data_IF_901611594899
#
_entry.id   IF_901611594899
#
_cell.length_a   1.000
_cell.length_b   1.000
_cell.length_c   1.000
_cell.angle_alpha   90.00
_cell.angle_beta   90.00
_cell.angle_gamma   90.00
#
_symmetry.space_group_name_H-M   'P 1'
#
loop_
_entity.id
_entity.type
_entity.pdbx_description
1 polymer ?
#
# COMPACT_ATOMS: atom_id res chain seq x y z
N UNK A 1 -25.33 63.10 -15.11
CA UNK A 1 -23.99 62.74 -15.66
C UNK A 1 -24.12 60.53 -15.44
N UNK A 2 -24.18 59.56 -16.52
CA UNK A 2 -24.33 58.37 -16.12
C UNK A 2 -23.09 57.89 -16.34
N UNK A 3 -22.71 56.97 -15.47
CA UNK A 3 -21.72 56.08 -15.23
C UNK A 3 -21.65 54.99 -15.27
N UNK A 4 -20.89 54.40 -16.24
CA UNK A 4 -21.28 53.13 -17.22
C UNK A 4 -20.64 52.06 -16.25
N UNK A 5 -21.22 51.18 -16.46
CA UNK A 5 -20.77 49.83 -15.61
C UNK A 5 -19.72 48.51 -16.36
N UNK A 6 -18.98 48.42 -15.84
CA UNK A 6 -17.84 47.31 -16.47
C UNK A 6 -17.58 46.36 -15.69
N UNK A 7 -18.62 45.45 -16.26
CA UNK A 7 -18.77 43.64 -15.74
C UNK A 7 -17.47 43.01 -16.41
N UNK A 8 -16.45 42.45 -15.76
CA UNK A 8 -15.33 41.46 -15.98
C UNK A 8 -15.86 40.35 -15.87
N UNK A 9 -16.28 39.71 -17.15
CA UNK A 9 -15.87 38.57 -16.90
C UNK A 9 -14.89 37.58 -16.87
N UNK A 10 -14.73 36.55 -16.00
CA UNK A 10 -14.24 35.82 -16.03
C UNK A 10 -14.35 34.10 -16.37
N UNK A 11 -14.13 34.12 -17.89
CA UNK A 11 -14.05 32.68 -18.70
C UNK A 11 -12.87 31.76 -18.57
N UNK A 12 -13.12 30.95 -17.65
CA UNK A 12 -12.26 30.10 -17.34
C UNK A 12 -12.21 28.59 -18.89
N UNK A 13 -11.76 28.42 -19.43
CA UNK A 13 -11.83 27.60 -20.65
C UNK A 13 -10.54 26.77 -20.39
N UNK A 14 -11.18 25.56 -19.85
CA UNK A 14 -9.99 24.32 -19.27
C UNK A 14 -9.49 23.46 -20.76
N UNK A 15 -8.90 24.14 -21.50
CA UNK A 15 -8.54 23.06 -22.26
C UNK A 15 -7.47 21.90 -22.15
N UNK A 16 -8.33 20.44 -22.46
CA UNK A 16 -7.83 19.21 -22.24
C UNK A 16 -6.93 18.74 -23.67
N UNK A 17 -5.61 19.34 -23.35
CA UNK A 17 -5.12 18.49 -24.13
C UNK A 17 -4.06 17.01 -23.71
N UNK A 18 -4.46 16.30 -24.29
CA UNK A 18 -3.81 14.93 -23.73
C UNK A 18 -2.81 14.40 -24.79
N UNK A 19 -1.68 14.62 -24.49
CA UNK A 19 -0.71 14.19 -25.15
C UNK A 19 -0.90 12.60 -25.14
N UNK A 20 -0.40 12.26 -26.13
CA UNK A 20 0.11 10.75 -26.16
C UNK A 20 1.12 10.55 -26.05
N UNK A 21 1.54 9.59 -25.32
CA UNK A 21 3.43 9.30 -24.66
C UNK A 21 3.12 7.58 -25.69
N UNK A 22 4.17 7.62 -25.88
CA UNK A 22 4.80 6.35 -26.83
C UNK A 22 4.98 5.39 -26.23
N UNK A 23 3.82 4.42 -26.10
CA UNK A 23 3.14 3.00 -25.97
C UNK A 23 3.19 2.25 -27.18
N UNK A 24 3.75 2.62 -28.65
CA UNK A 24 3.36 1.55 -29.60
C UNK A 24 4.73 1.22 -29.99
N UNK A 25 5.93 1.58 -29.01
CA UNK A 25 6.83 0.23 -29.89
C UNK A 25 7.50 -0.41 -29.02
N UNK A 26 6.93 -1.33 -28.40
CA UNK A 26 7.31 -2.46 -27.65
C UNK A 26 6.73 -3.07 -27.40
N UNK A 27 5.22 -3.63 -28.83
CA UNK A 27 4.18 -4.42 -29.31
C UNK A 27 5.33 -5.25 -30.07
N UNK A 28 6.44 -5.15 -30.81
CA UNK A 28 6.62 -5.38 -32.10
C UNK A 28 7.80 -6.33 -31.33
N UNK A 29 8.36 -6.66 -29.63
CA UNK A 29 9.56 -7.75 -29.84
C UNK A 29 8.60 -8.70 -29.01
N UNK A 30 7.59 -8.96 -28.67
CA UNK A 30 6.78 -9.35 -27.88
C UNK A 30 5.89 -10.57 -29.05
N UNK A 31 6.07 -10.53 -29.77
CA UNK A 31 5.84 -11.79 -31.00
C UNK A 31 6.76 -12.36 -31.48
N UNK A 32 7.99 -12.07 -30.75
CA UNK A 32 9.18 -13.11 -31.91
C UNK A 32 9.67 -14.30 -30.22
N UNK A 33 9.47 -13.56 -29.35
CA UNK A 33 9.37 -14.74 -27.75
C UNK A 33 8.14 -15.91 -27.73
N UNK A 34 7.01 -15.30 -28.13
CA UNK A 34 5.56 -16.75 -28.27
C UNK A 34 5.72 -17.36 -29.32
N UNK A 35 6.93 -17.20 -29.83
CA UNK A 35 6.97 -18.67 -31.45
C UNK A 35 8.07 -19.17 -30.93
N UNK A 36 8.99 -18.48 -30.05
CA UNK A 36 10.31 -20.00 -29.54
C UNK A 36 10.00 -20.15 -29.07
N UNK A 37 8.88 -20.14 -27.92
CA UNK A 37 8.41 -20.91 -26.39
C UNK A 37 7.63 -22.05 -26.82
N UNK A 38 6.75 -21.99 -27.73
CA UNK A 38 5.37 -23.05 -28.57
C UNK A 38 6.39 -24.19 -29.74
N UNK A 39 7.86 -23.53 -30.11
CA UNK A 39 8.55 -24.75 -30.95
C UNK A 39 9.09 -25.86 -29.33
N UNK A 40 9.58 -25.28 -28.51
CA UNK A 40 10.78 -25.73 -27.97
C UNK A 40 9.69 -26.99 -26.49
N UNK A 41 8.09 -26.20 -26.51
CA UNK A 41 6.77 -27.08 -25.84
C UNK A 41 6.59 -28.20 -27.04
N UNK A 42 6.88 -28.46 -28.60
CA UNK A 42 6.57 -29.03 -29.27
C UNK A 42 7.98 -30.25 -29.37
N UNK A 43 9.10 -29.97 -28.74
CA UNK A 43 10.32 -30.67 -28.99
C UNK A 43 10.21 -31.61 -27.83
N UNK A 44 9.35 -31.52 -26.37
CA UNK A 44 9.67 -32.11 -25.61
C UNK A 44 8.35 -33.21 -25.59
N UNK A 45 7.82 -33.37 -26.92
CA UNK A 45 6.66 -34.20 -26.13
C UNK A 45 6.55 -34.86 -26.81
N UNK A 46 7.91 -35.62 -28.08
CA UNK A 46 8.30 -36.73 -29.10
C UNK A 46 8.99 -37.45 -28.61
N UNK A 47 9.87 -37.70 -27.34
CA UNK A 47 10.69 -38.33 -27.00
C UNK A 47 10.62 -39.28 -25.42
N UNK A 48 9.57 -39.56 -25.03
CA UNK A 48 9.20 -39.72 -24.08
C UNK A 48 7.77 -40.76 -23.36
N UNK A 49 8.23 -42.21 -24.17
CA UNK A 49 7.72 -43.04 -23.65
C UNK A 49 8.76 -44.53 -24.10
N UNK A 50 9.12 -45.36 -23.24
CA UNK A 50 9.05 -46.31 -22.36
C UNK A 50 9.73 -47.23 -21.30
N UNK A 51 9.65 -47.22 -20.11
CA UNK A 51 10.01 -48.53 -19.52
C UNK A 51 9.64 -49.82 -18.99
N UNK A 52 10.35 -50.92 -19.35
CA UNK A 52 10.69 -52.41 -19.23
C UNK A 52 9.61 -53.48 -19.11
N UNK A 53 10.11 -54.65 -19.79
CA UNK A 53 9.39 -56.04 -19.17
C UNK A 53 10.77 -57.12 -19.68
N UNK A 54 11.15 -57.76 -18.53
CA UNK A 54 11.60 -58.50 -18.73
C UNK A 54 10.82 -60.35 -18.24
N UNK A 55 11.19 -61.59 -18.80
CA UNK A 55 12.42 -61.84 -18.66
C UNK A 55 12.85 -63.47 -19.74
N UNK A 56 13.78 -63.68 -20.12
CA UNK A 56 14.40 -64.85 -19.92
C UNK A 56 15.88 -65.19 -20.62
N UNK A 57 16.80 -66.50 -20.09
CA UNK A 57 17.48 -67.54 -20.12
C UNK A 57 18.41 -67.13 -21.11
N UNK A 58 19.95 -67.35 -21.04
CA UNK A 58 20.78 -68.03 -21.82
C UNK A 58 22.54 -67.38 -21.52
N UNK A 59 23.11 -68.00 -21.12
CA UNK A 59 24.40 -68.37 -21.01
C UNK A 59 25.29 -67.64 -22.06
N UNK A 60 26.74 -67.21 -20.78
CA UNK A 60 27.90 -67.54 -21.08
C UNK A 60 28.89 -66.29 -20.75
N UNK A 61 30.03 -66.75 -20.02
CA UNK A 61 31.68 -66.57 -19.48
C UNK A 61 32.17 -65.20 -19.32
N UNK A 62 32.78 -65.77 -18.15
CA UNK A 62 33.81 -65.14 -17.20
C UNK A 62 34.49 -64.11 -17.72
N UNK A 63 34.78 -63.33 -16.75
CA UNK A 63 36.20 -62.67 -15.94
C UNK A 63 36.54 -61.92 -15.27
N UNK A 64 37.09 -62.50 -14.15
CA UNK A 64 37.49 -61.96 -13.06
C UNK A 64 38.33 -60.56 -12.58
N UNK A 65 38.16 -59.56 -12.07
CA UNK A 65 39.06 -58.72 -11.85
C UNK A 65 39.00 -57.90 -10.53
N UNK A 66 39.19 -58.17 -8.98
CA UNK A 66 38.78 -57.36 -8.25
C UNK A 66 39.79 -55.70 -7.77
N UNK A 67 38.45 -54.76 -7.46
CA UNK A 67 39.36 -53.61 -6.65
C UNK A 67 38.81 -53.17 -6.03
N UNK A 68 38.76 -53.66 -5.13
CA UNK A 68 38.62 -52.29 -3.49
C UNK A 68 38.29 -50.70 -3.90
N UNK A 69 37.11 -50.68 -2.91
CA UNK A 69 36.67 -49.65 -2.48
C UNK A 69 37.13 -48.12 -2.70
N UNK A 70 35.71 -47.50 -2.62
CA UNK A 70 35.78 -45.71 -2.20
C UNK A 70 34.32 -45.32 -2.36
N UNK A 71 33.91 -45.19 -0.85
CA UNK A 71 32.71 -44.38 -0.83
C UNK A 71 32.96 -43.36 -1.51
N UNK A 72 32.17 -43.25 -2.49
CA UNK A 72 31.27 -41.36 -2.97
C UNK A 72 29.97 -41.65 -2.54
N UNK A 73 29.71 -41.23 -1.45
CA UNK A 73 28.43 -40.51 -0.55
C UNK A 73 28.30 -39.02 -1.42
N UNK A 74 27.70 -38.76 -2.50
CA UNK A 74 27.26 -37.93 -3.74
C UNK A 74 26.81 -36.65 -2.79
N UNK A 75 27.80 -35.97 -2.13
CA UNK A 75 27.18 -34.81 -1.56
C UNK A 75 26.07 -34.07 -2.56
N UNK A 76 24.55 -34.18 -2.56
CA UNK A 76 23.73 -33.67 -3.42
C UNK A 76 24.40 -32.18 -3.13
N UNK A 77 24.43 -31.49 -4.04
CA UNK A 77 24.13 -30.23 -4.32
C UNK A 77 23.05 -29.54 -2.92
N UNK A 78 23.10 -28.44 -2.62
CA UNK A 78 22.17 -28.01 -1.26
C UNK A 78 21.10 -27.85 -2.87
N UNK A 79 20.13 -28.76 -2.01
CA UNK A 79 18.91 -28.39 -3.44
C UNK A 79 17.94 -27.09 -2.58
N UNK A 80 18.47 -25.44 -3.79
CA UNK A 80 17.99 -24.73 -3.38
C UNK A 80 16.14 -24.57 -3.09
N UNK A 81 16.21 -24.46 -1.65
CA UNK A 81 14.58 -24.65 -0.99
C UNK A 81 13.49 -23.20 -1.43
N UNK A 82 12.57 -23.32 -1.85
CA UNK A 82 11.61 -22.54 -1.89
C UNK A 82 10.29 -22.68 -1.41
N UNK A 83 10.50 -23.60 -0.08
CA UNK A 83 9.40 -23.99 0.82
C UNK A 83 9.35 -22.48 1.48
N UNK A 84 7.95 -22.50 1.89
CA UNK A 84 7.71 -21.20 3.00
C UNK A 84 8.13 -21.60 4.38
N UNK A 85 8.67 -21.38 4.71
CA UNK A 85 9.03 -21.81 6.20
C UNK A 85 9.23 -20.33 6.96
N UNK A 86 8.72 -20.60 8.21
CA UNK A 86 8.60 -19.48 9.04
C UNK A 86 10.03 -18.14 8.99
N UNK A 87 11.27 -18.70 9.16
CA UNK A 87 12.54 -18.35 8.90
C UNK A 87 12.04 -17.52 7.36
N UNK A 88 11.99 -18.18 6.20
CA UNK A 88 11.97 -17.51 5.22
C UNK A 88 10.97 -16.14 4.93
N UNK A 89 9.49 -16.92 5.52
CA UNK A 89 8.75 -15.88 6.10
C UNK A 89 8.80 -14.60 6.22
N UNK A 90 9.59 -14.68 7.78
CA UNK A 90 10.24 -13.90 8.73
C UNK A 90 11.46 -12.98 7.95
N UNK A 91 12.27 -13.27 6.70
CA UNK A 91 13.14 -13.20 6.25
C UNK A 91 12.71 -11.92 5.22
N UNK A 92 11.63 -12.70 4.40
CA UNK A 92 11.04 -12.24 3.12
C UNK A 92 10.25 -10.39 3.88
N UNK A 93 9.57 -10.74 5.01
CA UNK A 93 8.78 -9.71 6.05
C UNK A 93 9.60 -8.62 6.38
N UNK A 94 10.74 -9.01 6.74
CA UNK A 94 11.52 -7.95 7.61
C UNK A 94 12.71 -7.06 5.94
N UNK A 95 12.97 -7.81 5.22
CA UNK A 95 13.19 -7.06 4.23
C UNK A 95 12.08 -5.54 3.65
N UNK A 96 10.27 -6.05 3.66
CA UNK A 96 9.67 -5.55 3.29
C UNK A 96 9.15 -4.56 4.30
N UNK A 97 9.47 -4.60 5.56
CA UNK A 97 9.33 -3.48 6.71
C UNK A 97 8.81 -2.35 6.63
N UNK A 98 9.40 -1.44 5.71
CA UNK A 98 9.59 0.04 5.15
C UNK A 98 8.34 0.07 4.10
N UNK A 99 8.00 -1.08 3.58
CA UNK A 99 6.65 -1.06 2.67
C UNK A 99 5.60 -1.56 3.58
N UNK A 100 6.15 -2.32 4.33
CA UNK A 100 5.10 -3.21 5.64
C UNK A 100 4.09 -1.65 6.39
N UNK A 101 5.14 -0.97 6.48
CA UNK A 101 4.96 0.24 7.78
C UNK A 101 4.07 1.58 6.82
N UNK A 102 4.52 1.69 4.94
CA UNK A 102 3.65 2.37 4.08
C UNK A 102 2.65 2.00 4.42
N UNK A 103 2.31 0.78 3.87
CA UNK A 103 0.47 0.13 3.48
C UNK A 103 -0.12 0.04 4.59
N UNK A 104 0.55 -0.16 6.18
CA UNK A 104 -0.23 -0.10 7.50
C UNK A 104 -0.69 1.77 7.43
N UNK A 105 0.18 2.91 7.28
CA UNK A 105 -0.09 4.04 7.05
C UNK A 105 -1.10 4.36 5.96
N UNK A 106 -1.10 3.58 4.85
CA UNK A 106 -2.05 3.86 3.79
C UNK A 106 -3.53 3.80 3.85
N UNK A 107 -3.43 2.00 4.50
CA UNK A 107 -4.95 1.82 5.24
C UNK A 107 -5.46 2.65 6.37
N UNK A 108 -4.61 2.57 7.06
CA UNK A 108 -5.50 4.17 8.71
C UNK A 108 -5.80 4.84 8.02
N UNK A 109 -5.04 5.58 6.92
CA UNK A 109 -5.46 6.88 6.36
C UNK A 109 -6.50 6.42 5.63
N UNK A 110 -7.23 5.51 4.87
CA UNK A 110 -8.28 5.05 4.05
C UNK A 110 -9.41 5.04 4.84
N UNK A 111 -8.98 4.47 6.04
CA UNK A 111 -10.34 4.23 6.98
C UNK A 111 -10.56 5.34 8.07
N UNK A 112 -9.31 5.94 8.00
CA UNK A 112 -9.94 7.45 8.62
C UNK A 112 -10.55 8.55 8.02
N UNK A 113 -10.28 8.22 6.59
CA UNK A 113 -10.92 9.33 5.90
C UNK A 113 -12.24 9.29 5.48
N UNK A 114 -12.29 7.75 5.47
CA UNK A 114 -14.07 7.34 5.28
C UNK A 114 -14.70 7.64 6.51
N UNK A 115 -14.25 7.44 8.16
CA UNK A 115 -14.80 7.41 8.80
C UNK A 115 -15.00 9.11 9.26
N UNK A 116 -14.26 10.01 9.01
CA UNK A 116 -14.08 11.24 9.22
C UNK A 116 -14.73 12.17 8.29
N UNK A 117 -14.86 11.70 6.76
CA UNK A 117 -15.92 12.39 5.58
C UNK A 117 -17.29 11.68 6.17
N UNK A 118 -17.34 10.99 6.46
CA UNK A 118 -19.09 11.01 7.04
C UNK A 118 -19.73 11.91 8.26
N UNK A 119 -18.41 12.45 9.14
CA UNK A 119 -18.69 13.13 10.39
C UNK A 119 -18.63 15.04 10.14
N UNK A 120 -17.41 14.91 8.88
CA UNK A 120 -17.49 16.57 8.19
C UNK A 120 -18.34 16.64 7.61
N UNK A 121 -19.14 15.76 6.73
CA UNK A 121 -20.28 16.19 5.69
C UNK A 121 -21.76 16.12 6.60
N UNK A 122 -21.60 15.45 7.71
CA UNK A 122 -22.74 16.04 8.81
C UNK A 122 -22.53 17.19 9.36
N UNK A 123 -21.60 17.57 10.22
CA UNK A 123 -21.13 18.91 10.82
C UNK A 123 -21.26 19.64 9.80
N UNK A 124 -21.00 19.79 8.81
CA UNK A 124 -21.23 20.63 7.30
C UNK A 124 -22.60 21.07 7.50
N UNK A 125 -23.47 19.84 6.98
CA UNK A 125 -25.32 20.12 6.88
C UNK A 125 -25.43 20.79 7.74
N UNK A 126 -24.87 20.46 9.09
CA UNK A 126 -26.07 20.84 10.31
C UNK A 126 -25.53 22.81 10.36
N UNK A 127 -24.55 23.05 10.42
CA UNK A 127 -23.53 24.37 10.17
C UNK A 127 -24.69 24.97 9.16
N UNK A 128 -24.41 24.37 7.92
CA UNK A 128 -25.49 24.97 6.77
C UNK A 128 -26.64 25.38 6.80
N UNK A 129 -27.34 24.31 7.36
CA UNK A 129 -29.03 24.74 7.97
C UNK A 129 -28.35 26.19 9.18
N UNK A 130 -27.90 25.85 10.14
CA UNK A 130 -27.41 27.20 10.80
C UNK A 130 -27.62 28.60 10.13
N UNK A 131 -26.66 28.47 9.21
CA UNK A 131 -26.32 29.72 8.81
C UNK A 131 -27.50 30.47 7.64
N UNK A 132 -28.53 29.42 7.33
CA UNK A 132 -29.59 29.89 6.50
C UNK A 132 -31.16 29.61 6.90
N UNK A 133 -30.57 29.40 8.21
CA UNK A 133 -32.23 29.36 9.04
C UNK A 133 -32.29 30.72 9.88
N UNK A 134 -31.40 31.68 9.71
CA UNK A 134 -31.69 32.95 10.07
C UNK A 134 -31.28 33.24 11.77
N UNK A 135 -30.69 33.92 11.81
CA UNK A 135 -30.34 33.57 13.67
C UNK A 135 -31.08 34.82 14.60
N UNK A 136 -32.08 34.69 15.65
CA UNK A 136 -32.29 35.31 16.28
C UNK A 136 -31.41 35.77 17.06
N UNK A 137 -31.19 37.18 17.01
CA UNK A 137 -30.28 37.83 18.30
C UNK A 137 -30.74 37.66 19.73
N UNK A 138 -31.65 37.46 19.96
CA UNK A 138 -32.09 37.25 21.32
C UNK A 138 -32.06 35.90 21.98
N UNK A 139 -32.46 34.57 20.79
CA UNK A 139 -31.99 32.96 21.05
C UNK A 139 -30.94 33.34 20.90
N UNK A 140 -29.64 33.93 20.35
CA UNK A 140 -28.56 33.73 20.77
C UNK A 140 -27.68 33.96 21.79
N UNK A 141 -28.04 35.40 22.15
CA UNK A 141 -28.19 36.21 23.47
C UNK A 141 -28.52 34.79 24.59
N UNK A 142 -29.42 34.45 24.80
CA UNK A 142 -29.65 33.71 25.31
C UNK A 142 -28.78 32.14 25.73
N UNK A 143 -28.64 31.53 24.44
CA UNK A 143 -27.48 30.36 24.59
C UNK A 143 -26.53 30.53 24.87
N UNK A 144 -25.85 31.85 24.67
CA UNK A 144 -24.71 32.05 25.15
C UNK A 144 -24.61 32.54 26.59
N UNK A 145 -25.51 33.06 27.41
CA UNK A 145 -25.60 33.08 28.55
C UNK A 145 -25.43 31.61 29.17
N UNK A 146 -26.56 30.94 28.53
CA UNK A 146 -26.30 29.17 29.27
C UNK A 146 -25.53 28.58 29.22
N UNK A 147 -24.71 28.90 28.05
CA UNK A 147 -23.05 28.11 27.53
C UNK A 147 -21.94 29.05 28.40
N UNK A 148 -21.97 29.55 28.50
CA UNK A 148 -21.01 30.56 29.48
C UNK A 148 -19.60 29.97 29.40
N UNK A 149 -19.80 29.33 30.36
CA UNK A 149 -18.64 28.58 30.90
C UNK A 149 -17.96 27.79 29.74
N UNK A 150 -18.90 27.15 28.82
CA UNK A 150 -18.08 26.43 28.22
C UNK A 150 -17.59 26.99 27.40
N UNK A 151 -18.23 28.14 26.49
CA UNK A 151 -17.37 29.07 25.65
C UNK A 151 -16.42 29.85 26.45
N UNK A 152 -16.48 30.13 27.71
CA UNK A 152 -15.00 30.82 28.46
C UNK A 152 -13.55 29.55 28.55
N UNK A 153 -14.01 28.35 28.63
CA UNK A 153 -13.51 26.90 28.64
C UNK A 153 -12.77 27.07 26.83
N UNK A 154 -13.81 26.61 25.86
CA UNK A 154 -13.22 27.03 24.47
C UNK A 154 -12.07 28.68 24.41
N UNK A 155 -12.52 29.86 24.39
CA UNK A 155 -11.90 30.74 24.43
C UNK A 155 -10.51 30.84 24.90
N UNK A 156 -10.53 30.29 26.19
CA UNK A 156 -8.77 29.94 26.97
C UNK A 156 -8.35 29.21 26.10
N UNK A 157 -8.53 27.82 25.78
CA UNK A 157 -8.20 27.16 24.93
C UNK A 157 -7.59 27.45 23.69
N UNK A 158 -8.43 28.12 22.96
CA UNK A 158 -8.35 29.02 21.93
C UNK A 158 -6.68 30.03 21.76
N UNK A 159 -6.94 31.18 23.31
CA UNK A 159 -6.28 31.85 23.25
C UNK A 159 -4.68 30.96 23.59
N UNK A 160 -4.54 29.81 24.76
CA UNK A 160 -3.78 28.86 24.24
C UNK A 160 -2.68 28.16 23.29
N UNK A 161 -3.86 27.92 22.54
CA UNK A 161 -3.74 27.84 20.96
C UNK A 161 -3.11 28.60 20.25
N UNK A 162 -3.42 29.96 19.92
CA UNK A 162 -2.73 30.87 19.08
C UNK A 162 -1.22 31.14 19.90
N UNK A 163 -1.32 31.67 21.03
CA UNK A 163 0.01 31.62 21.35
C UNK A 163 1.16 30.39 21.27
N UNK A 164 0.60 28.94 21.35
CA UNK A 164 1.74 28.08 20.80
C UNK A 164 1.66 28.30 18.65
N UNK A 165 0.74 28.82 18.52
CA UNK A 165 0.63 28.53 16.74
C UNK A 165 1.62 29.95 16.53
N UNK A 166 1.97 30.94 16.83
CA UNK A 166 2.42 32.03 17.43
C UNK A 166 3.90 31.41 17.09
N UNK A 167 4.32 30.58 18.40
CA UNK A 167 5.42 30.53 18.87
C UNK A 167 6.14 29.23 17.35
N UNK A 168 4.66 28.29 16.95
CA UNK A 168 5.35 27.44 16.32
C UNK A 168 5.64 28.61 14.67
N UNK A 169 4.84 29.54 14.26
CA UNK A 169 5.24 30.37 12.93
C UNK A 169 6.93 30.52 13.13
N UNK A 170 7.10 30.80 14.59
CA UNK A 170 8.46 32.25 14.56
C UNK A 170 9.39 30.82 14.08
N UNK A 171 8.82 29.70 15.10
CA UNK A 171 10.27 28.05 14.76
C UNK A 171 9.97 27.63 12.99
N UNK A 172 9.24 28.02 12.23
CA UNK A 172 9.03 27.66 11.39
C UNK A 172 8.42 26.04 11.46
N UNK A 173 7.83 25.87 12.42
CA UNK A 173 7.55 24.38 12.69
C UNK A 173 6.42 24.03 12.32
N UNK A 174 6.10 23.65 10.35
CA UNK A 174 5.30 23.37 9.87
C UNK A 174 4.31 22.63 10.14
N UNK A 175 5.04 21.14 10.69
CA UNK A 175 3.97 20.36 11.23
C UNK A 175 3.01 20.88 12.68
N UNK A 176 3.84 21.46 13.59
CA UNK A 176 2.87 21.98 14.59
C UNK A 176 1.58 23.21 14.59
N UNK A 177 2.44 24.02 13.37
CA UNK A 177 1.55 24.93 12.54
C UNK A 177 0.14 24.30 11.57
N UNK A 178 0.34 23.05 11.12
CA UNK A 178 -0.97 22.31 10.98
C UNK A 178 -1.98 22.19 11.30
N UNK A 179 -1.53 21.10 12.75
CA UNK A 179 -2.37 20.95 13.80
C UNK A 179 -2.74 21.96 14.69
N UNK A 180 -2.36 22.90 14.86
CA UNK A 180 -3.09 24.24 15.79
C UNK A 180 -3.87 24.88 15.14
N UNK A 181 -3.56 24.98 13.53
CA UNK A 181 -4.82 25.92 13.12
C UNK A 181 -5.80 25.10 12.27
N UNK A 182 -6.17 23.23 12.69
CA UNK A 182 -6.90 22.49 12.74
C UNK A 182 -7.76 22.45 14.20
N UNK A 183 -6.81 22.38 15.51
CA UNK A 183 -7.89 22.64 16.66
C UNK A 183 -8.29 23.71 16.65
N UNK A 184 -7.84 24.97 16.04
CA UNK A 184 -8.23 25.91 16.54
C UNK A 184 -9.27 26.47 15.38
N UNK A 185 -9.41 26.10 14.15
CA UNK A 185 -10.99 26.11 13.83
C UNK A 185 -11.65 25.11 14.28
N UNK A 186 -11.73 23.95 14.43
CA UNK A 186 -12.60 22.97 15.18
C UNK A 186 -12.85 23.72 16.60
N UNK A 187 -12.35 24.38 17.38
CA UNK A 187 -12.55 25.25 18.59
C UNK A 187 -13.70 26.39 18.38
N UNK A 188 -13.35 27.14 17.36
CA UNK A 188 -13.93 28.39 17.01
C UNK A 188 -15.43 28.07 16.49
N UNK A 189 -15.48 26.97 16.02
CA UNK A 189 -17.08 25.84 15.29
C UNK A 189 -17.64 26.00 16.37
N UNK A 190 -16.87 24.88 17.32
CA UNK A 190 -17.48 24.48 18.94
C UNK A 190 -18.08 25.60 19.68
N UNK A 191 -17.21 26.68 19.94
CA UNK A 191 -17.72 28.36 20.09
C UNK A 191 -19.00 28.65 19.56
N UNK A 192 -18.86 28.98 18.32
CA UNK A 192 -19.90 29.30 17.74
C UNK A 192 -21.54 28.48 17.71
N UNK A 193 -20.97 27.06 17.26
CA UNK A 193 -22.61 26.21 17.61
C UNK A 193 -23.03 26.61 19.28
N UNK A 194 -22.41 27.03 20.10
CA UNK A 194 -22.48 27.10 22.04
C UNK A 194 -23.26 28.40 21.64
N UNK A 195 -22.70 29.33 20.92
CA UNK A 195 -23.17 30.57 20.83
C UNK A 195 -24.53 30.71 20.04
N UNK A 196 -25.18 30.48 19.34
CA UNK A 196 -26.20 29.85 18.43
C UNK A 196 -26.98 29.19 19.51
N UNK A 197 -26.58 28.42 20.16
CA UNK A 197 -27.43 27.39 21.04
C UNK A 197 -27.57 26.26 20.29
N UNK A 198 -27.15 25.85 19.18
CA UNK A 198 -27.34 24.61 18.36
C UNK A 198 -26.46 23.55 18.83
N UNK A 199 -27.18 22.14 18.68
CA UNK A 199 -25.98 20.72 19.03
C UNK A 199 -25.18 20.13 17.59
N UNK A 200 -24.66 21.13 16.82
CA UNK A 200 -23.49 21.56 15.44
C UNK A 200 -22.58 20.67 16.46
N UNK A 201 -22.11 19.35 16.31
CA UNK A 201 -20.46 19.29 16.60
C UNK A 201 -19.36 19.89 15.79
N UNK A 202 -18.07 19.74 15.82
CA UNK A 202 -17.17 20.22 15.51
C UNK A 202 -16.10 18.90 16.20
N UNK A 203 -15.54 18.15 14.78
CA UNK A 203 -14.99 16.87 15.28
C UNK A 203 -13.50 17.57 14.79
N UNK A 204 -12.12 16.78 15.52
CA UNK A 204 -11.00 17.36 15.48
C UNK A 204 -10.64 16.16 14.45
N UNK A 205 -10.06 16.76 13.23
CA UNK A 205 -9.33 15.96 11.93
C UNK A 205 -8.40 14.75 12.86
N UNK A 206 -8.60 13.36 12.60
CA UNK A 206 -7.51 12.76 12.93
C UNK A 206 -6.49 12.71 12.29
N UNK A 207 -5.31 12.89 13.39
CA UNK A 207 -3.75 13.37 13.30
C UNK A 207 -3.03 12.17 11.76
N UNK A 208 -3.40 10.99 11.07
CA UNK A 208 -3.78 10.28 10.05
C UNK A 208 -3.57 11.34 8.41
N UNK A 209 -5.01 12.07 8.97
CA UNK A 209 -4.85 13.00 8.00
C UNK A 209 -4.56 14.32 7.53
N UNK A 210 -4.02 14.65 8.96
CA UNK A 210 -3.27 15.97 9.36
C UNK A 210 -1.67 15.90 8.48
N UNK A 211 -1.40 14.53 9.24
CA UNK A 211 -0.06 14.31 8.38
C UNK A 211 -0.06 13.88 6.97
N UNK A 212 -1.21 13.39 6.61
CA UNK A 212 -0.91 13.11 4.96
C UNK A 212 -1.32 14.08 4.04
N UNK A 213 -2.02 15.50 4.60
CA UNK A 213 -1.62 17.01 4.11
C UNK A 213 -0.85 17.45 4.07
N UNK A 214 -0.10 17.14 5.58
CA UNK A 214 1.55 17.79 5.57
C UNK A 214 2.28 17.37 4.89
N UNK A 215 2.69 15.79 4.59
CA UNK A 215 3.44 15.26 3.53
C UNK A 215 2.98 15.55 2.18
N UNK A 216 1.81 15.67 2.10
CA UNK A 216 1.32 15.98 0.41
C UNK A 216 1.76 17.26 0.33
N UNK A 217 1.41 18.24 1.20
CA UNK A 217 1.75 19.98 0.98
C UNK A 217 3.65 20.22 1.25
N UNK A 218 4.38 19.36 1.54
CA UNK A 218 5.62 19.09 1.99
C UNK A 218 6.71 18.05 0.88
N UNK A 219 5.73 17.56 0.58
CA UNK A 219 6.29 16.86 -0.47
C UNK A 219 6.23 17.28 -2.04
N UNK A 220 7.11 18.23 -2.46
CA UNK A 220 7.62 18.93 -4.07
C UNK A 220 9.05 18.32 -4.05
N UNK A 221 9.31 17.21 -3.15
CA UNK A 221 10.19 16.38 -3.83
C UNK A 221 10.54 15.23 -2.83
N UNK A 222 10.90 14.21 -3.22
CA UNK A 222 11.32 13.32 -1.74
C UNK A 222 11.17 12.25 -0.88
N UNK A 223 9.70 11.76 -1.34
CA UNK A 223 9.88 10.27 -1.30
C UNK A 223 8.64 9.35 -1.97
N UNK A 224 8.90 9.43 -3.02
CA UNK A 224 8.09 8.47 -3.83
C UNK A 224 8.45 6.96 -3.25
N UNK A 225 7.96 6.01 -2.51
CA UNK A 225 8.08 4.86 -2.37
C UNK A 225 7.86 3.81 -3.34
N UNK A 226 7.43 4.04 -4.44
CA UNK A 226 6.68 3.65 -5.86
C UNK A 226 8.26 3.62 -6.90
N UNK A 227 9.11 5.34 -6.32
CA UNK A 227 10.09 5.25 -7.53
C UNK A 227 11.57 4.76 -7.53
N UNK A 228 11.59 4.13 -6.18
CA UNK A 228 12.95 3.58 -5.82
C UNK A 228 12.89 1.79 -6.16
N UNK A 229 13.82 1.27 -6.76
CA UNK A 229 14.23 -0.16 -7.23
C UNK A 229 14.50 -0.53 -5.63
N UNK A 230 13.70 -1.44 -5.60
CA UNK A 230 13.89 -2.03 -3.91
C UNK A 230 15.20 -2.90 -4.03
N UNK A 231 15.98 -3.18 -2.55
CA UNK A 231 16.99 -3.91 -2.78
C UNK A 231 17.29 -4.37 -1.10
N UNK A 232 16.86 -5.56 -1.17
CA UNK A 232 17.17 -6.37 0.10
C UNK A 232 17.94 -6.10 1.29
N UNK A 233 18.20 -5.63 2.26
CA UNK A 233 19.39 -5.41 3.54
C UNK A 233 20.52 -6.56 3.35
N UNK A 234 21.46 -6.44 3.47
CA UNK A 234 23.17 -7.23 3.23
C UNK A 234 22.25 -8.42 4.31
N UNK A 235 21.41 -8.18 5.40
CA UNK A 235 20.90 -9.63 6.44
C UNK A 235 20.04 -10.50 5.36
N UNK A 236 19.54 -10.18 4.74
CA UNK A 236 18.83 -11.14 4.07
C UNK A 236 19.37 -11.29 2.49
N UNK A 237 20.02 -10.57 2.02
CA UNK A 237 21.24 -11.08 0.85
C UNK A 237 22.15 -12.36 1.24
N UNK A 238 22.61 -12.48 2.64
CA UNK A 238 23.40 -13.42 3.35
C UNK A 238 22.69 -14.72 3.60
N UNK A 239 21.15 -14.45 3.56
CA UNK A 239 21.04 -16.25 4.38
C UNK A 239 19.86 -16.32 3.13
N UNK A 240 19.59 -15.21 1.77
CA UNK A 240 18.38 -15.83 0.71
C UNK A 240 19.36 -15.69 -0.45
N UNK A 241 19.33 -15.93 -1.64
CA UNK A 241 19.74 -15.58 -3.18
C UNK A 241 18.23 -14.58 -3.35
N UNK A 242 19.02 -13.77 -4.11
CA UNK A 242 17.83 -12.83 -5.00
C UNK A 242 16.78 -13.46 -5.48
N UNK A 243 17.05 -14.89 -6.45
CA UNK A 243 15.97 -15.76 -6.79
C UNK A 243 15.49 -16.18 -5.76
N UNK A 244 15.98 -16.73 -4.24
CA UNK A 244 15.19 -17.13 -3.58
C UNK A 244 13.94 -16.29 -2.96
N UNK A 245 14.70 -15.13 -2.30
CA UNK A 245 14.12 -14.09 -1.97
C UNK A 245 12.68 -13.76 -3.33
N UNK A 246 12.89 -13.27 -4.36
CA UNK A 246 12.10 -13.56 -5.32
C UNK A 246 11.00 -14.00 -5.42
N UNK A 247 10.91 -15.29 -5.40
CA UNK A 247 10.25 -16.48 -5.48
C UNK A 247 9.79 -16.92 -4.20
N UNK A 248 9.54 -16.44 -2.64
CA UNK A 248 9.27 -16.94 -1.85
C UNK A 248 7.58 -15.31 -1.93
N UNK A 249 8.52 -14.10 -1.92
CA UNK A 249 7.98 -13.17 -2.10
C UNK A 249 6.76 -13.45 -3.06
N UNK A 250 7.14 -13.64 -4.19
CA UNK A 250 5.46 -14.20 -5.21
C UNK A 250 4.67 -15.12 -5.12
N UNK A 251 5.32 -16.07 -3.74
CA UNK A 251 4.53 -16.83 -3.20
C UNK A 251 3.71 -16.54 -2.44
N UNK A 252 4.09 -15.80 -1.29
CA UNK A 252 3.35 -14.74 -0.58
C UNK A 252 2.12 -14.29 -1.22
N UNK A 253 2.73 -13.26 -1.85
CA UNK A 253 2.07 -12.35 -2.75
C UNK A 253 0.34 -13.20 -3.42
N UNK A 254 0.66 -14.25 -4.24
CA UNK A 254 -0.14 -15.46 -4.38
C UNK A 254 -1.09 -15.64 -3.77
N UNK A 255 -0.14 -15.99 -2.21
CA UNK A 255 -1.12 -16.37 -1.23
C UNK A 255 -2.52 -15.57 -0.87
N UNK A 256 -1.98 -14.09 -0.80
CA UNK A 256 -2.87 -13.06 -0.19
C UNK A 256 -3.79 -12.78 -1.35
N UNK A 257 -3.53 -12.85 -2.50
CA UNK A 257 -4.40 -12.45 -3.64
C UNK A 257 -5.38 -13.53 -3.62
N UNK A 258 -5.24 -15.03 -3.54
CA UNK A 258 -6.10 -15.66 -3.11
C UNK A 258 -7.30 -15.90 -2.45
N UNK A 259 -6.20 -15.44 -1.09
CA UNK A 259 -7.10 -14.78 0.30
C UNK A 259 -8.32 -13.98 0.10
N UNK A 260 -7.85 -13.00 -0.97
CA UNK A 260 -9.10 -11.85 -1.17
C UNK A 260 -9.77 -12.34 -2.44
N UNK A 261 -9.54 -13.37 -3.40
CA UNK A 261 -10.10 -13.57 -4.88
C UNK A 261 -9.62 -15.10 -4.94
N UNK A 262 -10.60 -15.97 -4.09
CA UNK A 262 -10.52 -17.69 -4.20
C UNK A 262 -10.19 -17.76 -5.87
N UNK A 263 -11.21 -17.47 -6.38
CA UNK A 263 -11.00 -17.48 -8.09
C UNK A 263 -10.10 -17.43 -9.00
N UNK A 264 -9.01 -16.93 -8.54
CA UNK A 264 -7.60 -16.93 -9.11
C UNK A 264 -7.03 -17.51 -9.62
N UNK A 265 -6.58 -17.41 -10.87
CA UNK A 265 -5.89 -18.81 -11.75
C UNK A 265 -4.32 -18.26 -11.62
N UNK A 266 -3.83 -19.26 -10.89
CA UNK A 266 -2.04 -19.08 -10.05
C UNK A 266 -1.30 -20.27 -10.67
N UNK A 267 -1.86 -21.52 -11.09
CA UNK A 267 -1.01 -22.79 -11.57
C UNK A 267 -1.06 -23.18 -10.34
N UNK A 268 0.81 -23.90 -10.42
CA UNK A 268 1.08 -24.21 -9.27
C UNK A 268 2.06 -23.70 -8.67
N UNK A 269 1.86 -22.54 -8.52
CA UNK A 269 2.86 -21.82 -7.72
C UNK A 269 2.21 -21.10 -6.91
N UNK A 270 0.56 -21.32 -6.72
CA UNK A 270 -0.27 -21.14 -5.64
C UNK A 270 -0.60 -22.21 -4.82
N UNK A 271 -0.58 -23.59 -5.42
CA UNK A 271 -0.52 -24.89 -4.41
C UNK A 271 0.67 -24.42 -3.11
N UNK A 272 -0.30 -24.70 -2.02
CA UNK A 272 0.84 -24.67 -0.82
C UNK A 272 0.35 -26.21 -0.34
N UNK A 273 1.77 -26.39 0.94
CA UNK A 273 1.53 -27.46 1.73
C UNK A 273 0.44 -26.77 3.14
N UNK A 274 0.02 -27.93 3.84
CA UNK A 274 -0.65 -27.45 4.77
C UNK A 274 0.41 -26.51 5.99
N UNK A 275 1.64 -27.12 6.18
CA UNK A 275 2.93 -26.48 7.05
C UNK A 275 3.03 -24.76 6.14
N UNK A 276 3.04 -24.75 4.96
CA UNK A 276 3.44 -23.13 4.37
C UNK A 276 1.74 -22.96 4.59
N UNK A 277 0.87 -22.94 3.96
CA UNK A 277 -0.36 -22.38 4.81
C UNK A 277 -0.43 -22.28 6.18
N UNK A 278 -0.21 -22.75 7.31
CA UNK A 278 -0.16 -22.74 8.62
C UNK A 278 0.88 -21.22 8.72
N UNK A 279 1.80 -21.20 8.21
CA UNK A 279 3.38 -20.58 7.87
C UNK A 279 3.11 -19.08 7.69
N UNK A 280 1.92 -18.86 6.95
CA UNK A 280 1.33 -17.89 5.90
C UNK A 280 0.13 -17.25 6.29
N UNK A 281 -0.61 -18.17 7.36
CA UNK A 281 -2.05 -17.80 8.46
C UNK A 281 -1.60 -16.82 9.19
N UNK A 282 -0.19 -17.82 9.94
CA UNK A 282 0.48 -16.89 11.15
C UNK A 282 0.87 -15.27 10.84
N UNK A 283 1.21 -15.26 9.68
CA UNK A 283 1.36 -14.06 9.10
C UNK A 283 0.85 -13.06 8.46
N UNK A 284 -0.37 -13.74 8.50
CA UNK A 284 -1.84 -13.10 7.54
C UNK A 284 -1.94 -11.23 7.52
N UNK A 285 -1.88 -11.09 8.73
CA UNK A 285 -1.71 -9.59 8.98
C UNK A 285 -0.81 -8.62 8.24
N UNK A 286 0.21 -9.20 8.01
CA UNK A 286 1.71 -8.35 7.77
C UNK A 286 1.57 -8.44 6.07
N UNK A 287 1.24 -9.89 5.70
CA UNK A 287 1.47 -10.29 4.26
C UNK A 287 -0.31 -10.04 3.41
N UNK A 288 -1.23 -9.69 4.09
CA UNK A 288 -2.65 -8.76 3.79
C UNK A 288 -2.71 -7.53 2.90
N UNK A 289 -1.64 -6.77 4.25
CA UNK A 289 -1.38 -5.41 4.64
C UNK A 289 -0.59 -5.07 3.44
N UNK A 290 0.37 -5.62 2.56
CA UNK A 290 1.00 -5.94 1.07
C UNK A 290 0.02 -5.95 0.21
N UNK A 291 -0.95 -6.52 0.20
CA UNK A 291 -1.68 -6.63 -1.21
C UNK A 291 -1.94 -5.57 -2.27
N UNK A 292 -1.79 -4.11 -1.69
CA UNK A 292 -2.02 -3.21 -2.91
C UNK A 292 -0.73 -2.98 -3.71
N UNK A 293 0.43 -3.43 -2.66
CA UNK A 293 1.57 -3.57 -3.64
C UNK A 293 1.71 -4.38 -4.79
N UNK A 294 1.33 -5.63 -4.42
CA UNK A 294 1.53 -6.92 -5.34
C UNK A 294 0.43 -6.42 -6.41
N UNK A 295 -0.85 -5.73 -6.22
CA UNK A 295 -1.65 -5.50 -7.37
C UNK A 295 -1.04 -4.34 -8.41
N UNK A 296 -0.85 -3.15 -7.79
CA UNK A 296 -0.13 -2.14 -8.83
C UNK A 296 1.55 -2.72 -9.30
N UNK A 297 1.68 -3.99 -9.04
CA UNK A 297 3.44 -3.93 -9.55
C UNK A 297 4.57 -2.89 -9.05
N UNK A 298 3.89 -2.43 -8.10
CA UNK A 298 4.84 -1.27 -7.57
C UNK A 298 5.92 -1.46 -6.56
N UNK A 299 5.96 -2.26 -6.73
CA UNK A 299 7.73 -3.40 -5.92
C UNK A 299 8.65 -3.94 -7.04
N UNK A 300 8.98 -3.00 -8.00
CA UNK A 300 9.67 -3.06 -9.52
C UNK A 300 11.24 -3.63 -8.50
N UNK A 301 12.09 -4.05 -9.28
CA UNK A 301 13.07 -4.70 -8.75
C UNK A 301 14.64 -4.41 -10.02
N UNK A 302 15.87 -3.67 -9.33
CA UNK A 302 16.39 -3.63 -9.93
C UNK A 302 17.12 -4.53 -11.29
N UNK A 303 17.57 -6.05 -10.62
CA UNK A 303 17.72 -7.11 -11.25
C UNK A 303 16.74 -8.22 -11.60
N UNK A 304 15.41 -8.38 -11.20
CA UNK A 304 14.18 -9.00 -11.39
C UNK A 304 13.05 -8.52 -12.37
N UNK A 305 12.42 -9.14 -13.17
CA UNK A 305 11.06 -8.46 -13.81
C UNK A 305 9.94 -8.37 -12.84
N UNK A 306 9.18 -7.91 -12.99
CA UNK A 306 7.76 -7.81 -12.42
C UNK A 306 7.37 -9.17 -11.61
N UNK A 307 6.67 -8.84 -10.84
CA UNK A 307 5.81 -9.54 -10.07
C UNK A 307 5.28 -9.88 -11.25
N UNK A 308 4.75 -11.48 -11.64
CA UNK A 308 3.52 -11.95 -12.66
C UNK A 308 2.51 -11.28 -12.52
N UNK A 309 2.01 -10.62 -13.89
CA UNK A 309 0.86 -9.65 -14.30
C UNK A 309 -0.35 -10.65 -13.45
N UNK A 310 -0.82 -10.81 -12.48
CA UNK A 310 -2.03 -12.05 -11.62
C UNK A 310 -3.14 -11.13 -11.94
N UNK A 311 -3.86 -10.69 -13.01
CA UNK A 311 -5.09 -9.68 -13.25
C UNK A 311 -6.44 -10.82 -13.39
#
# INVERSE_FOLDING_TARGET
MRFTTLASAVGATFLLLSSATPAHAQLGKLKKMGAEAAKKAADEKLTGKKESASPATGSSAESSASATASDAAATKAPTVSYALTEDHVGLVLTALTPRLDAARNRQALVKARREYALKDSANKACFQKLSSGGIDPNAMMAASKKNAVAIERIDKQTGSMQTRLSTAAGSQDRRAMHYLQDSLNTLQMRSAALKMGSSCTADFRPAVLIEADIAANGMSGDFDPDRGQFDPAASVKDKLTTTQFGRLRERMALWALLQETPSLKVGKDGVFTDEEQAVLTAHAAEIKALTPYFRDNSMRWKDWGDVKNWK
#
